data_IF_971725358540
#
_entry.id   IF_971725358540
#
_cell.length_a   1.000
_cell.length_b   1.000
_cell.length_c   1.000
_cell.angle_alpha   90.00
_cell.angle_beta   90.00
_cell.angle_gamma   90.00
#
_symmetry.space_group_name_H-M   'P 1'
#
loop_
_entity.id
_entity.type
_entity.pdbx_description
1 polymer ?
#
# COMPACT_ATOMS: atom_id res chain seq x y z
N UNK A 1 27.15 19.60 39.91
CA UNK A 1 25.18 20.33 39.65
C UNK A 1 24.84 20.51 38.68
N UNK A 2 25.64 21.69 38.17
CA UNK A 2 25.05 22.72 37.00
C UNK A 2 25.56 21.77 35.72
N UNK A 3 26.57 21.15 35.69
CA UNK A 3 27.21 20.52 34.07
C UNK A 3 26.25 19.38 33.88
N UNK A 4 25.72 18.57 35.20
CA UNK A 4 24.65 17.95 34.59
C UNK A 4 23.30 17.63 34.73
N UNK A 5 23.05 19.15 35.10
CA UNK A 5 21.62 19.82 34.54
C UNK A 5 21.62 19.98 33.43
N UNK A 6 22.90 20.55 32.88
CA UNK A 6 23.48 21.30 31.13
C UNK A 6 22.82 20.04 30.27
N UNK A 7 23.68 18.77 30.76
CA UNK A 7 23.33 17.89 30.03
C UNK A 7 22.37 17.36 29.88
N UNK A 8 21.47 17.03 31.11
CA UNK A 8 19.96 16.67 31.07
C UNK A 8 19.12 17.47 29.88
N UNK A 9 19.55 18.86 30.40
CA UNK A 9 18.36 19.89 28.98
C UNK A 9 19.15 19.67 27.74
N UNK A 10 19.97 18.91 27.07
CA UNK A 10 20.53 18.92 26.38
C UNK A 10 20.01 17.11 25.49
N UNK A 11 19.81 16.31 26.27
CA UNK A 11 19.19 14.79 26.13
C UNK A 11 17.55 15.38 26.06
N UNK A 12 16.95 16.12 26.77
CA UNK A 12 15.34 16.70 26.80
C UNK A 12 15.25 17.36 25.44
N UNK A 13 15.79 18.45 24.77
CA UNK A 13 16.00 19.11 23.50
C UNK A 13 16.28 18.04 22.65
N UNK A 14 16.60 17.41 22.47
CA UNK A 14 17.26 16.47 21.62
C UNK A 14 16.29 14.83 21.73
N UNK A 15 15.82 14.72 22.37
CA UNK A 15 13.75 13.39 22.70
C UNK A 15 12.94 14.45 22.13
N UNK A 16 12.73 15.58 22.67
CA UNK A 16 11.90 16.24 21.93
C UNK A 16 11.89 16.84 20.92
N UNK A 17 13.45 17.02 19.74
CA UNK A 17 13.11 17.04 18.62
C UNK A 17 12.85 16.13 17.85
N UNK A 18 13.44 14.89 18.34
CA UNK A 18 13.18 13.00 17.45
C UNK A 18 11.60 12.73 17.81
N UNK A 19 11.00 13.31 18.88
CA UNK A 19 9.41 12.91 18.92
C UNK A 19 8.68 14.09 17.98
N UNK A 20 8.98 15.19 17.61
CA UNK A 20 8.21 15.65 16.77
C UNK A 20 8.80 15.31 15.24
N UNK A 21 10.41 15.16 14.95
CA UNK A 21 10.47 14.66 13.57
C UNK A 21 9.46 13.47 13.47
N UNK A 22 9.75 12.48 14.19
CA UNK A 22 8.70 11.14 14.41
C UNK A 22 7.23 11.52 14.17
N UNK A 23 6.60 12.13 14.66
CA UNK A 23 5.17 12.84 14.50
C UNK A 23 5.28 13.10 13.09
N UNK A 24 6.11 14.12 12.25
CA UNK A 24 5.94 15.12 11.25
C UNK A 24 5.87 13.42 10.43
N UNK A 25 7.10 12.88 10.37
CA UNK A 25 6.80 11.28 9.82
C UNK A 25 5.87 10.82 9.28
N UNK A 26 5.18 10.36 10.23
CA UNK A 26 3.87 9.49 10.61
C UNK A 26 2.76 10.21 9.95
N UNK A 27 3.07 12.04 10.18
CA UNK A 27 1.72 12.07 9.67
C UNK A 27 1.53 12.25 7.99
N UNK A 28 3.26 12.51 7.40
CA UNK A 28 3.55 12.72 5.83
C UNK A 28 3.41 11.10 5.41
N UNK A 29 3.45 10.13 5.97
CA UNK A 29 2.96 8.82 5.78
C UNK A 29 1.49 8.37 5.61
N UNK A 30 0.62 8.87 6.84
CA UNK A 30 -0.10 8.70 6.88
C UNK A 30 -1.17 9.52 5.28
N UNK A 31 -0.86 10.60 5.33
CA UNK A 31 -1.34 11.48 4.28
C UNK A 31 -0.83 10.95 2.59
N UNK A 32 0.37 10.70 2.67
CA UNK A 32 0.64 9.55 1.41
C UNK A 32 -0.39 8.23 1.32
N UNK A 33 -0.72 7.33 2.82
CA UNK A 33 -1.21 6.30 2.57
C UNK A 33 -2.81 6.51 1.91
N UNK A 34 -3.34 8.02 2.28
CA UNK A 34 -4.95 8.27 2.28
C UNK A 34 -5.13 9.02 0.80
N UNK A 35 -4.39 9.24 0.14
CA UNK A 35 -3.53 9.60 -1.88
C UNK A 35 -4.11 8.74 -2.26
N UNK A 36 -4.24 7.42 -1.78
CA UNK A 36 -4.08 5.89 -2.78
C UNK A 36 -5.60 5.81 -3.47
N UNK A 37 -5.76 6.08 -4.31
CA UNK A 37 -7.27 5.71 -5.42
C UNK A 37 -7.46 4.07 -5.44
N UNK A 38 -8.45 3.88 -5.30
CA UNK A 38 -9.07 2.83 -5.00
C UNK A 38 -9.22 2.18 -6.85
N UNK A 39 -8.87 1.04 -7.06
CA UNK A 39 -9.13 0.44 -8.46
C UNK A 39 -10.55 -0.28 -8.08
N UNK A 40 -11.18 0.00 -9.72
CA UNK A 40 -12.94 -0.16 -9.61
C UNK A 40 -13.07 -1.46 -8.48
N UNK A 41 -13.37 -0.45 -7.02
CA UNK A 41 -14.20 -0.76 -6.32
C UNK A 41 -13.34 -2.16 -5.67
N UNK A 42 -12.20 -2.10 -5.54
CA UNK A 42 -11.67 -3.57 -5.17
C UNK A 42 -10.65 -3.74 -4.22
N UNK A 43 -9.96 -4.59 -3.48
CA UNK A 43 -8.95 -4.41 -2.80
C UNK A 43 -7.84 -3.93 -3.41
N UNK A 44 -7.55 -3.80 -4.98
CA UNK A 44 -6.57 -2.69 -5.37
C UNK A 44 -6.95 -1.65 -5.58
N UNK A 45 -5.49 -0.33 -5.06
CA UNK A 45 -5.13 0.81 -4.84
C UNK A 45 -3.91 1.43 -6.23
N UNK A 46 -4.09 2.63 -6.53
CA UNK A 46 -2.76 3.08 -7.15
C UNK A 46 -2.02 4.46 -6.11
N UNK A 47 -1.14 3.70 -6.30
CA UNK A 47 -0.42 4.97 -5.29
C UNK A 47 -0.35 6.15 -6.46
N UNK A 48 -0.17 7.71 -5.66
CA UNK A 48 0.36 8.83 -6.41
C UNK A 48 1.61 8.69 -7.93
N UNK A 49 2.16 7.45 -7.33
CA UNK A 49 3.42 7.67 -8.28
C UNK A 49 3.02 5.97 -9.64
N UNK A 50 1.86 6.15 -9.38
CA UNK A 50 1.16 5.22 -10.19
C UNK A 50 1.13 3.18 -9.91
N UNK A 51 2.12 3.02 -9.10
CA UNK A 51 2.43 1.71 -8.29
C UNK A 51 1.07 0.80 -8.00
N UNK A 52 0.79 -0.25 -8.26
CA UNK A 52 -0.19 -1.11 -7.59
C UNK A 52 -0.09 -1.86 -6.10
N UNK A 53 -0.89 -1.51 -5.38
CA UNK A 53 -1.06 -1.99 -3.96
C UNK A 53 -2.29 -3.13 -4.00
N UNK A 54 -1.99 -3.66 -3.15
CA UNK A 54 -3.23 -5.10 -2.71
C UNK A 54 -3.74 -4.51 -0.76
N UNK A 55 -5.13 -3.86 -0.85
CA UNK A 55 -5.16 -3.83 0.66
C UNK A 55 -5.33 -5.69 1.35
N UNK A 56 -4.98 -5.97 2.42
CA UNK A 56 -4.72 -6.84 2.97
C UNK A 56 -5.58 -6.67 4.15
N UNK A 57 -7.13 -6.73 4.92
CA UNK A 57 -8.02 -6.42 6.02
C UNK A 57 -6.56 -6.99 7.21
N UNK A 58 -6.58 -5.99 7.88
CA UNK A 58 -5.76 -5.63 9.47
C UNK A 58 -4.50 -5.96 9.08
N UNK A 59 -4.07 -5.63 8.18
CA UNK A 59 -2.55 -5.77 7.64
C UNK A 59 -2.12 -4.50 6.70
N UNK A 60 -2.95 -4.10 6.03
CA UNK A 60 -2.54 -2.87 5.64
C UNK A 60 -1.83 -3.04 3.77
N UNK A 61 -1.55 -1.54 3.04
CA UNK A 61 -1.74 -1.81 1.61
C UNK A 61 -0.36 -2.28 1.18
N UNK A 62 -0.30 -3.19 0.44
CA UNK A 62 0.96 -3.77 0.31
C UNK A 62 1.05 -3.76 -1.70
N UNK A 63 2.23 -3.41 -2.13
CA UNK A 63 3.09 -2.75 -3.39
C UNK A 63 3.10 -4.32 -4.23
N UNK A 64 2.27 -4.64 -5.24
CA UNK A 64 2.30 -5.66 -6.39
C UNK A 64 3.52 -5.77 -6.71
N UNK A 65 4.46 -6.31 -6.42
CA UNK A 65 5.45 -6.34 -7.25
C UNK A 65 5.70 -6.92 -8.80
N UNK A 66 5.79 -6.44 -10.03
CA UNK A 66 6.51 -7.04 -11.10
C UNK A 66 4.95 -7.17 -11.65
N UNK A 67 3.67 -6.45 -11.52
CA UNK A 67 2.90 -5.56 -12.07
C UNK A 67 3.17 -4.97 -13.68
N UNK A 68 2.70 -5.19 -14.41
CA UNK A 68 2.59 -4.07 -15.54
C UNK A 68 1.62 -3.01 -15.33
N UNK A 69 1.58 -1.95 -14.44
CA UNK A 69 0.75 -1.02 -14.31
C UNK A 69 -0.09 -0.53 -15.27
N UNK A 70 0.23 -0.62 -16.59
CA UNK A 70 -0.71 0.02 -17.46
C UNK A 70 -1.32 -0.26 -17.79
N UNK A 71 -1.09 -2.24 -17.76
CA UNK A 71 -2.49 -3.33 -18.22
C UNK A 71 -3.28 -3.76 -17.33
N UNK A 72 -2.55 -3.55 -16.35
CA UNK A 72 -3.06 -3.86 -14.75
C UNK A 72 -5.14 -2.87 -14.99
N UNK A 73 -5.77 -4.53 -14.43
CA UNK A 73 -7.12 -4.68 -14.54
C UNK A 73 -7.79 -5.64 -13.55
N UNK A 74 -8.51 -5.16 -12.43
CA UNK A 74 -9.19 -5.92 -11.76
C UNK A 74 -10.26 -6.74 -12.41
N UNK A 75 -10.35 -8.40 -11.90
CA UNK A 75 -11.18 -9.70 -12.51
C UNK A 75 -12.02 -9.19 -11.42
N UNK A 76 -13.38 -8.99 -11.88
CA UNK A 76 -14.79 -8.91 -11.23
C UNK A 76 -15.92 -9.67 -11.85
N UNK A 77 -16.37 -10.40 -10.73
CA UNK A 77 -17.76 -10.77 -10.77
C UNK A 77 -18.65 -9.90 -11.11
N UNK A 78 -19.36 -9.73 -12.17
CA UNK A 78 -20.68 -9.38 -11.94
C UNK A 78 -22.24 -8.90 -10.86
N UNK A 79 -21.89 -9.88 -10.19
CA UNK A 79 -23.23 -10.42 -8.88
C UNK A 79 -22.12 -10.08 -7.70
N UNK A 80 -21.22 -10.16 -7.71
CA UNK A 80 -20.11 -10.46 -6.30
C UNK A 80 -19.83 -9.10 -6.02
N UNK A 81 -19.53 -8.86 -4.31
CA UNK A 81 -19.25 -7.89 -3.73
C UNK A 81 -18.25 -7.31 -4.05
N UNK A 82 -18.04 -5.94 -3.74
CA UNK A 82 -17.65 -4.58 -3.88
C UNK A 82 -15.91 -4.97 -3.46
N UNK A 83 -15.45 -5.92 -3.34
CA UNK A 83 -14.04 -6.49 -2.46
C UNK A 83 -13.74 -7.58 -3.36
N UNK A 84 -13.13 -7.55 -4.83
CA UNK A 84 -12.20 -8.36 -5.53
C UNK A 84 -10.80 -8.38 -5.26
N UNK A 85 -10.46 -9.47 -5.25
CA UNK A 85 -8.61 -9.41 -4.39
C UNK A 85 -8.31 -10.02 -5.88
N UNK A 86 -8.84 -10.30 -6.75
CA UNK A 86 -8.64 -11.07 -8.18
C UNK A 86 -8.02 -9.78 -9.17
N UNK A 87 -7.13 -10.19 -10.00
CA UNK A 87 -6.53 -9.34 -11.19
C UNK A 87 -5.69 -9.66 -12.15
N UNK A 88 -5.63 -8.70 -13.25
CA UNK A 88 -4.37 -9.39 -13.87
C UNK A 88 -3.66 -8.25 -14.57
N UNK A 89 -2.39 -8.44 -15.26
CA UNK A 89 -1.75 -6.92 -16.23
C UNK A 89 -1.96 -8.09 -17.21
N UNK A 90 -1.11 -7.65 -18.52
CA UNK A 90 -1.12 -8.24 -20.15
C UNK A 90 -0.17 -9.70 -19.67
N UNK A 91 0.96 -9.88 -18.16
CA UNK A 91 1.72 -11.06 -18.11
C UNK A 91 1.36 -11.91 -17.27
N UNK A 92 0.36 -12.04 -16.12
CA UNK A 92 0.13 -12.34 -15.09
C UNK A 92 -1.37 -11.99 -14.31
N UNK A 93 -1.57 -13.02 -13.74
CA UNK A 93 -2.84 -13.27 -12.80
C UNK A 93 -2.71 -13.05 -11.58
N UNK A 94 -3.15 -12.39 -10.86
CA UNK A 94 -2.75 -11.81 -9.16
C UNK A 94 -4.35 -12.28 -8.36
N UNK A 95 -3.81 -13.23 -6.98
CA UNK A 95 -4.88 -13.21 -5.95
C UNK A 95 -4.13 -12.75 -5.28
N UNK A 96 -4.89 -11.73 -4.02
CA UNK A 96 -3.68 -10.61 -3.33
C UNK A 96 -2.64 -10.63 -3.69
N UNK A 97 -1.46 -10.52 -3.39
CA UNK A 97 -0.15 -10.61 -3.41
C UNK A 97 1.05 -11.33 -4.39
N UNK A 98 0.29 -12.51 -4.73
CA UNK A 98 0.68 -13.39 -5.55
C UNK A 98 0.00 -13.67 -6.65
N UNK A 99 1.08 -14.20 -7.30
CA UNK A 99 0.89 -14.20 -9.13
C UNK A 99 0.41 -16.32 -9.03
N UNK A 100 -0.61 -16.46 -9.88
CA UNK A 100 -1.30 -17.32 -10.43
C UNK A 100 -0.69 -18.11 -11.46
N UNK A 101 0.39 -18.78 -10.76
CA UNK A 101 1.09 -19.57 -12.35
C UNK A 101 0.36 -20.35 -13.36
N UNK A 102 0.75 -20.54 -14.58
CA UNK A 102 -0.44 -21.26 -15.28
C UNK A 102 -1.76 -20.53 -15.93
N UNK A 103 -1.82 -19.63 -15.29
CA UNK A 103 -2.90 -18.79 -16.08
C UNK A 103 -2.83 -18.05 -17.20
N UNK A 104 -3.70 -17.71 -18.10
CA UNK A 104 -3.44 -17.02 -19.16
C UNK A 104 -4.40 -15.43 -19.15
N UNK A 105 -3.55 -14.36 -18.39
CA UNK A 105 -4.37 -12.98 -18.25
C UNK A 105 -5.04 -12.77 -19.27
N UNK A 106 -5.24 -12.88 -20.49
CA UNK A 106 -6.18 -12.79 -21.14
C UNK A 106 -7.71 -12.96 -21.38
N UNK A 107 -7.55 -14.66 -20.92
CA UNK A 107 -8.71 -15.32 -20.67
C UNK A 107 -9.09 -15.79 -19.52
N UNK A 108 -8.64 -15.61 -18.56
CA UNK A 108 -9.18 -16.03 -17.12
C UNK A 108 -10.24 -14.96 -16.59
N UNK A 109 -11.24 -15.38 -15.95
CA UNK A 109 -11.99 -14.80 -15.02
C UNK A 109 -12.53 -15.48 -13.74
N UNK A 110 -13.17 -14.50 -13.18
CA UNK A 110 -13.97 -15.00 -11.86
C UNK A 110 -15.30 -15.47 -11.79
N UNK A 111 -15.23 -17.07 -11.35
CA UNK A 111 -16.76 -17.85 -11.57
C UNK A 111 -17.81 -17.17 -10.32
#
# INVERSE_FOLDING_TARGET
>A
MRKIATKILYLFVILTLFFVLAMLYLWHEGEYQRSFANIDNSEFYRSPEGKIYVQISGSGKYELKGVDEASFRVLKLKHAYDYSNVAADKNHVYCAREILPGLDPKSTKVL
#
